data_IF_366776979273
#
_entry.id   IF_366776979273
#
_cell.length_a   1.000
_cell.length_b   1.000
_cell.length_c   1.000
_cell.angle_alpha   90.00
_cell.angle_beta   90.00
_cell.angle_gamma   90.00
#
_symmetry.space_group_name_H-M   'P 1'
#
loop_
_entity.id
_entity.type
_entity.pdbx_description
1 polymer ?
#
# COMPACT_ATOMS: atom_id res chain seq x y z
N UNK A 1 -7.09 9.76 -11.22
CA UNK A 1 -5.75 8.58 -10.94
C UNK A 1 -5.02 8.36 -12.05
N UNK A 2 -5.48 7.95 -12.98
CA UNK A 2 -4.45 8.01 -14.17
C UNK A 2 -3.52 8.82 -14.74
N UNK A 3 -3.14 10.32 -14.63
CA UNK A 3 -1.64 10.89 -14.20
C UNK A 3 -0.42 10.65 -13.41
N UNK A 4 -1.27 9.96 -12.29
CA UNK A 4 -0.08 9.60 -10.98
C UNK A 4 0.45 8.26 -11.11
N UNK A 5 -0.64 7.32 -11.75
CA UNK A 5 -0.26 6.20 -12.46
C UNK A 5 0.71 6.01 -13.54
N UNK A 6 0.64 7.05 -14.39
CA UNK A 6 1.24 7.60 -16.04
C UNK A 6 2.73 7.96 -15.35
N UNK A 7 2.90 8.82 -14.32
CA UNK A 7 3.97 9.43 -13.78
C UNK A 7 4.86 8.85 -13.02
N UNK A 8 4.23 7.33 -12.29
CA UNK A 8 5.07 6.53 -11.80
C UNK A 8 5.72 5.40 -12.28
N UNK A 9 4.94 4.92 -13.49
CA UNK A 9 5.18 3.66 -14.67
C UNK A 9 6.08 4.48 -15.60
N UNK A 10 6.22 5.54 -16.04
CA UNK A 10 7.03 6.66 -16.59
C UNK A 10 8.61 6.73 -15.54
N UNK A 11 8.97 6.80 -14.53
CA UNK A 11 9.88 6.89 -13.49
C UNK A 11 10.80 5.69 -12.75
N UNK A 12 9.74 4.64 -12.71
CA UNK A 12 10.24 3.10 -12.45
C UNK A 12 10.09 2.22 -12.92
N UNK A 13 11.18 1.02 -13.09
CA UNK A 13 11.32 -0.04 -13.43
C UNK A 13 10.12 -0.95 -12.26
N UNK A 14 9.78 -2.40 -13.18
CA UNK A 14 9.12 -3.46 -12.06
C UNK A 14 9.92 -3.86 -11.09
N UNK A 15 11.38 -3.77 -10.96
CA UNK A 15 12.16 -4.06 -10.07
C UNK A 15 12.47 -3.11 -8.97
N UNK A 16 12.01 -2.07 -8.96
CA UNK A 16 11.56 -0.67 -7.95
C UNK A 16 10.19 -0.67 -7.71
N UNK A 17 9.30 -0.89 -8.10
CA UNK A 17 7.90 -0.83 -7.77
C UNK A 17 6.92 -1.99 -8.86
N UNK A 18 6.11 -1.92 -7.12
CA UNK A 18 5.32 -2.93 -7.96
C UNK A 18 3.96 -3.25 -7.48
N UNK A 19 3.31 -3.21 -7.94
CA UNK A 19 1.48 -2.03 -7.73
C UNK A 19 0.39 -3.49 -7.72
N UNK A 20 -0.87 -3.22 -6.97
CA UNK A 20 -2.15 -3.93 -6.89
C UNK A 20 -3.09 -2.71 -7.35
N UNK A 21 -3.83 -2.87 -7.77
CA UNK A 21 -4.88 -1.88 -8.51
C UNK A 21 -6.14 -2.42 -8.44
N UNK A 22 -7.13 -1.95 -7.92
CA UNK A 22 -8.33 -2.23 -7.33
C UNK A 22 -9.46 -1.41 -7.81
N UNK A 23 -10.09 -2.40 -8.60
CA UNK A 23 -11.18 -0.96 -9.84
C UNK A 23 -12.54 -2.07 -9.48
N UNK A 24 -13.63 -1.87 -8.24
CA UNK A 24 -14.52 -2.40 -8.52
C UNK A 24 -15.87 -2.04 -9.75
N UNK A 25 -15.33 -0.72 -10.41
CA UNK A 25 -16.56 -0.31 -11.45
C UNK A 25 -15.98 -1.03 -12.79
N UNK A 26 -14.66 -1.12 -12.68
CA UNK A 26 -14.16 -1.93 -14.01
C UNK A 26 -14.25 -0.75 -14.61
N UNK A 27 -13.83 0.74 -14.49
CA UNK A 27 -14.29 2.14 -15.26
C UNK A 27 -12.59 2.76 -15.74
N UNK A 28 -12.20 2.62 -15.13
CA UNK A 28 -10.56 3.59 -15.11
C UNK A 28 -9.41 2.78 -15.58
N UNK A 29 -9.16 1.24 -14.59
CA UNK A 29 -7.93 0.94 -14.22
C UNK A 29 -7.96 -0.37 -14.98
N UNK A 30 -8.43 -1.15 -15.79
CA UNK A 30 -8.80 -2.47 -16.44
C UNK A 30 -7.92 -2.55 -17.16
N UNK A 31 -7.58 -0.67 -18.24
CA UNK A 31 -6.53 -0.90 -18.99
C UNK A 31 -4.80 -0.97 -18.83
N UNK A 32 -4.96 -0.95 -17.56
CA UNK A 32 -3.38 -1.39 -17.03
C UNK A 32 -3.41 -2.80 -16.44
N UNK A 33 -4.42 -3.88 -17.09
CA UNK A 33 -3.66 -5.14 -17.24
C UNK A 33 -2.79 -5.38 -18.07
N UNK A 34 -1.82 -6.30 -18.03
CA UNK A 34 -0.19 -6.91 -18.65
C UNK A 34 0.52 -5.68 -17.94
N UNK A 35 0.51 -4.37 -17.72
CA UNK A 35 1.94 -3.83 -17.09
C UNK A 35 2.73 -4.77 -16.05
N UNK A 36 4.23 -4.76 -16.72
CA UNK A 36 5.31 -6.16 -15.64
C UNK A 36 5.10 -5.63 -14.43
N UNK A 37 4.86 -3.92 -13.85
CA UNK A 37 4.76 -3.55 -12.56
C UNK A 37 3.53 -4.02 -11.37
N UNK A 38 2.59 -4.90 -12.28
CA UNK A 38 1.64 -5.02 -11.76
C UNK A 38 1.85 -6.48 -10.57
N UNK A 39 1.65 -6.59 -9.48
CA UNK A 39 1.67 -8.21 -9.29
C UNK A 39 0.84 -9.61 -9.17
N UNK A 40 -0.76 -8.25 -9.76
CA UNK A 40 -1.97 -9.44 -9.69
C UNK A 40 -2.80 -8.77 -11.10
N UNK A 41 -3.66 -9.02 -11.73
CA UNK A 41 -4.29 -8.86 -12.91
C UNK A 41 -5.44 -7.57 -11.79
N UNK A 42 -5.53 -6.65 -12.56
CA UNK A 42 -6.72 -5.75 -11.82
C UNK A 42 -7.95 -5.86 -11.20
N UNK A 43 -7.83 -5.99 -9.90
CA UNK A 43 -8.82 -6.58 -8.90
C UNK A 43 -10.48 -6.01 -9.31
N UNK A 44 -11.12 -6.39 -9.47
CA UNK A 44 -12.54 -5.82 -9.97
C UNK A 44 -13.34 -6.85 -8.17
N UNK A 45 -13.43 -7.82 -8.29
CA UNK A 45 -14.11 -8.84 -7.31
C UNK A 45 -13.70 -8.20 -5.94
N UNK A 46 -15.00 -7.92 -4.85
CA UNK A 46 -14.69 -7.55 -3.74
C UNK A 46 -14.06 -8.50 -2.83
N UNK A 47 -14.53 -9.82 -3.05
CA UNK A 47 -13.61 -11.00 -2.46
C UNK A 47 -12.10 -10.99 -2.42
N UNK A 48 -12.01 -10.79 -3.41
CA UNK A 48 -10.48 -10.46 -4.08
C UNK A 48 -9.57 -9.85 -3.69
N UNK A 49 -10.53 -8.41 -3.17
CA UNK A 49 -9.55 -7.14 -2.48
C UNK A 49 -9.05 -7.90 -1.34
N UNK A 50 -10.14 -8.61 -0.51
CA UNK A 50 -10.42 -9.32 1.29
C UNK A 50 -8.48 -10.12 1.09
N UNK A 51 -8.88 -10.96 -0.21
CA UNK A 51 -7.10 -11.31 0.10
C UNK A 51 -5.88 -10.45 -0.48
N UNK A 52 -5.81 -10.05 -1.64
CA UNK A 52 -4.90 -9.24 -1.83
C UNK A 52 -4.54 -8.31 -0.81
N UNK A 53 -5.47 -7.88 0.58
CA UNK A 53 -5.23 -7.06 1.32
C UNK A 53 -4.06 -7.84 2.60
N UNK A 54 -4.75 -9.07 2.92
CA UNK A 54 -4.24 -10.22 3.59
C UNK A 54 -3.17 -10.39 2.89
N UNK A 55 -2.96 -10.77 1.37
CA UNK A 55 -1.16 -10.67 1.21
C UNK A 55 -0.35 -9.54 1.71
N UNK A 56 -0.92 -8.56 1.28
CA UNK A 56 0.10 -7.08 1.51
C UNK A 56 0.07 -7.35 2.88
N UNK A 57 -0.52 -7.16 3.93
CA UNK A 57 -0.04 -7.31 5.59
C UNK A 57 0.83 -8.73 5.38
N UNK A 58 0.78 -10.02 5.19
CA UNK A 58 1.55 -11.17 5.19
C UNK A 58 3.10 -10.52 4.81
N UNK A 59 2.80 -10.04 3.39
CA UNK A 59 4.49 -9.49 3.01
C UNK A 59 5.00 -8.12 3.96
N UNK A 60 3.98 -7.38 4.42
CA UNK A 60 4.69 -6.43 5.23
C UNK A 60 5.67 -7.11 6.44
N UNK A 61 4.44 -7.75 7.02
CA UNK A 61 5.40 -8.76 8.04
C UNK A 61 6.69 -9.63 7.82
N UNK A 62 6.61 -10.24 6.77
CA UNK A 62 8.00 -10.64 6.33
C UNK A 62 8.87 -9.65 5.82
N UNK A 63 8.41 -8.70 5.40
CA UNK A 63 9.80 -7.02 5.27
C UNK A 63 9.90 -6.99 6.62
N UNK A 64 9.48 -7.09 7.88
CA UNK A 64 9.54 -6.45 8.46
C UNK A 64 10.54 -7.17 9.56
N UNK A 65 10.43 -8.38 9.30
CA UNK A 65 11.19 -9.57 10.16
C UNK A 65 12.50 -9.56 9.37
N UNK A 66 12.44 -9.50 7.89
CA UNK A 66 14.01 -8.80 6.95
C UNK A 66 14.62 -7.98 7.87
N UNK A 67 13.70 -7.05 7.83
CA UNK A 67 14.83 -5.67 8.08
C UNK A 67 15.47 -5.77 9.33
N UNK A 68 14.44 -6.35 10.46
CA UNK A 68 15.16 -6.57 11.92
C UNK A 68 16.27 -7.65 11.83
N UNK A 69 16.49 -8.44 10.62
CA UNK A 69 17.62 -9.53 10.66
C UNK A 69 18.83 -8.82 10.37
N UNK A 70 18.98 -7.85 9.46
CA UNK A 70 20.09 -6.72 8.96
C UNK A 70 20.21 -5.54 9.81
N UNK A 71 18.99 -5.59 10.67
CA UNK A 71 19.13 -3.88 11.40
C UNK A 71 19.07 -2.78 10.58
N UNK A 72 18.22 -3.27 9.27
CA UNK A 72 17.26 -2.01 9.13
C UNK A 72 16.39 -1.42 9.67
N UNK A 73 16.02 0.18 9.29
CA UNK A 73 15.09 0.52 10.19
C UNK A 73 13.75 0.72 9.35
N UNK A 74 14.15 0.80 7.78
CA UNK A 74 13.76 1.30 6.65
C UNK A 74 13.85 0.66 5.41
N UNK A 75 13.06 0.80 4.45
CA UNK A 75 13.15 -0.15 3.04
C UNK A 75 14.27 0.54 2.64
N UNK A 76 14.94 1.50 2.77
CA UNK A 76 15.63 2.66 2.28
C UNK A 76 17.36 2.12 2.72
N UNK A 77 17.16 2.52 4.11
CA UNK A 77 18.36 1.25 4.72
C UNK A 77 18.79 -0.06 4.49
N UNK A 78 17.03 -0.72 4.52
CA UNK A 78 17.42 -2.24 3.47
C UNK A 78 18.16 -2.15 2.27
N UNK A 79 17.32 -1.42 1.29
CA UNK A 79 18.51 -1.64 -0.32
C UNK A 79 19.23 -0.98 0.05
N UNK A 80 20.10 -0.24 0.75
CA UNK A 80 21.53 0.62 0.55
C UNK A 80 22.54 -0.51 1.84
N UNK A 81 22.08 -1.50 2.20
CA UNK A 81 22.84 -3.11 2.61
C UNK A 81 22.44 -4.24 1.45
N UNK A 82 21.92 -4.59 1.33
CA UNK A 82 21.18 -5.75 0.54
C UNK A 82 21.07 -5.44 -1.11
N UNK A 83 21.46 -6.58 -1.31
CA UNK A 83 21.27 -6.83 -2.84
C UNK A 83 20.91 -7.92 -3.14
N UNK A 84 19.85 -8.26 -3.82
CA UNK A 84 18.83 -7.96 -4.41
C UNK A 84 18.01 -6.67 -3.44
N UNK A 85 17.58 -5.17 -3.88
CA UNK A 85 16.67 -4.66 -3.20
C UNK A 85 15.43 -4.45 -3.20
N UNK A 86 14.88 -4.82 -2.64
CA UNK A 86 12.60 -5.03 -2.56
C UNK A 86 12.34 -3.81 -3.54
N UNK A 87 11.32 -3.85 -4.26
CA UNK A 87 10.26 -2.80 -4.60
C UNK A 87 9.57 -2.61 -3.48
N UNK A 88 9.61 -1.13 -3.80
CA UNK A 88 8.67 -0.54 -3.03
C UNK A 88 7.00 -0.83 -3.97
N UNK A 89 6.01 -1.12 -2.79
CA UNK A 89 4.87 -1.83 -3.35
C UNK A 89 3.32 -0.93 -3.22
N UNK A 90 2.98 -0.53 -4.18
CA UNK A 90 1.92 0.38 -4.06
C UNK A 90 0.08 -0.25 -4.25
N UNK A 91 -0.62 -0.15 -3.06
CA UNK A 91 -1.55 -0.51 -3.13
C UNK A 91 -2.40 0.70 -3.47
N UNK A 92 -3.25 0.30 -4.78
CA UNK A 92 -4.36 1.50 -5.35
C UNK A 92 -5.49 1.15 -5.29
N UNK A 93 -6.64 1.80 -4.59
CA UNK A 93 -8.06 1.75 -4.51
C UNK A 93 -8.69 2.70 -5.37
N UNK A 94 -9.58 2.95 -6.34
CA UNK A 94 -10.22 3.55 -6.72
C UNK A 94 -11.35 4.43 -5.89
N UNK A 95 -12.29 3.17 -5.19
CA UNK A 95 -12.84 3.48 -4.32
C UNK A 95 -13.13 2.88 -3.07
N UNK A 96 -12.56 3.82 -2.21
CA UNK A 96 -12.30 3.38 -0.56
C UNK A 96 -14.09 2.62 0.22
N UNK A 97 -15.06 3.79 -0.80
CA UNK A 97 -16.23 3.62 -0.01
C UNK A 97 -17.14 1.93 -0.31
N UNK A 98 -16.69 1.70 -1.30
CA UNK A 98 -17.17 0.29 -1.69
C UNK A 98 -16.72 -0.82 -0.75
N UNK A 99 -15.23 -0.81 -0.74
CA UNK A 99 -14.77 -1.62 0.16
C UNK A 99 -15.47 -1.32 1.31
N UNK A 100 -15.88 -0.73 2.30
CA UNK A 100 -16.10 -0.52 3.69
C UNK A 100 -17.78 -1.01 3.92
N UNK A 101 -18.16 -1.10 2.53
CA UNK A 101 -19.82 -2.02 2.66
C UNK A 101 -19.61 -3.04 1.90
N UNK A 102 -18.46 -4.17 1.77
CA UNK A 102 -18.32 -5.25 1.44
C UNK A 102 -18.05 -6.10 2.82
N UNK A 103 -17.49 -5.53 3.77
CA UNK A 103 -16.69 -6.28 4.96
C UNK A 103 -16.77 -5.35 6.16
N UNK A 104 -17.92 -4.88 6.87
CA UNK A 104 -17.48 -3.87 7.88
C UNK A 104 -17.12 -4.90 9.00
N UNK A 105 -17.42 -6.25 9.20
CA UNK A 105 -16.91 -6.82 9.96
C UNK A 105 -15.19 -6.88 9.78
N UNK A 106 -14.40 -7.13 8.41
CA UNK A 106 -13.50 -7.64 7.83
C UNK A 106 -12.46 -6.42 7.82
N UNK A 107 -13.08 -5.37 7.66
CA UNK A 107 -12.53 -3.83 8.02
C UNK A 107 -12.19 -3.76 9.24
N UNK A 108 -12.85 -3.92 10.03
CA UNK A 108 -12.57 -3.74 11.25
C UNK A 108 -12.04 -4.86 12.44
N UNK A 109 -11.86 -6.17 11.39
CA UNK A 109 -11.53 -7.35 12.51
C UNK A 109 -10.52 -7.64 11.59
N UNK A 110 -9.27 -7.06 10.71
CA UNK A 110 -8.11 -6.79 10.15
C UNK A 110 -7.81 -5.57 11.11
N UNK A 111 -8.62 -4.86 11.13
CA UNK A 111 -8.37 -3.22 11.91
C UNK A 111 -8.52 -3.36 13.57
N UNK A 112 -8.44 -4.54 13.92
CA UNK A 112 -8.97 -5.12 15.10
C UNK A 112 -7.63 -3.96 16.32
N UNK A 113 -7.80 -2.84 16.26
CA UNK A 113 -6.85 -2.25 17.33
C UNK A 113 -6.20 -1.44 16.14
N UNK A 114 -5.93 -0.21 15.65
CA UNK A 114 -4.18 0.09 15.23
C UNK A 114 -3.99 1.10 16.94
N UNK A 115 -3.94 0.69 17.58
CA UNK A 115 -3.52 1.87 19.16
C UNK A 115 -2.03 2.28 19.02
N UNK A 116 -1.03 1.99 17.90
CA UNK A 116 0.08 2.25 18.32
C UNK A 116 0.86 2.64 17.23
N UNK A 117 0.39 2.65 16.03
CA UNK A 117 1.00 2.64 14.88
C UNK A 117 1.34 4.28 14.54
N UNK A 118 2.71 4.77 15.36
CA UNK A 118 3.45 5.66 15.24
C UNK A 118 4.31 5.37 13.96
N UNK A 119 3.92 6.62 12.46
CA UNK A 119 4.29 5.71 11.32
C UNK A 119 5.68 6.26 11.54
N UNK A 120 6.42 5.53 11.00
CA UNK A 120 8.04 5.74 11.02
C UNK A 120 7.58 6.38 9.37
N UNK A 121 9.18 7.57 9.76
CA UNK A 121 8.70 8.98 8.46
C UNK A 121 8.96 8.64 6.95
N UNK A 122 8.47 7.59 6.72
CA UNK A 122 8.34 7.12 5.28
C UNK A 122 7.03 7.07 4.48
N UNK A 123 6.08 7.39 4.97
CA UNK A 123 4.34 6.92 4.62
C UNK A 123 3.73 8.23 5.15
N UNK A 124 3.22 9.63 4.90
CA UNK A 124 2.69 10.48 5.50
C UNK A 124 1.46 10.59 4.83
N UNK A 125 0.46 9.83 5.16
CA UNK A 125 -0.87 10.43 5.19
C UNK A 125 -1.65 10.69 6.62
N UNK A 126 -2.05 11.94 6.58
CA UNK A 126 -2.54 12.65 7.80
C UNK A 126 -3.97 12.42 7.32
N UNK A 127 -4.95 11.47 8.24
CA UNK A 127 -6.19 12.21 8.57
C UNK A 127 -6.00 11.82 9.78
N UNK A 128 -5.94 12.39 10.52
CA UNK A 128 -6.47 12.05 12.16
C UNK A 128 -7.92 12.97 12.25
N UNK A 129 -8.41 11.89 12.87
CA UNK A 129 -10.45 12.50 13.64
C UNK A 129 -10.37 12.99 14.67
N UNK A 130 -8.94 13.50 15.33
CA UNK A 130 -9.39 14.46 16.39
C UNK A 130 -8.08 15.46 17.06
N UNK A 131 -7.61 16.34 15.74
CA UNK A 131 -6.55 17.18 15.92
C UNK A 131 -7.04 18.39 15.27
N UNK A 132 -7.62 19.82 16.20
CA UNK A 132 -8.05 20.80 15.96
C UNK A 132 -7.09 21.58 15.16
N UNK A 133 -7.44 22.28 14.26
CA UNK A 133 -6.45 22.49 13.38
C UNK A 133 -5.70 23.71 13.28
N UNK A 134 -4.93 24.42 14.64
CA UNK A 134 -3.86 25.06 14.50
C UNK A 134 -2.58 24.96 15.79
N UNK A 135 -2.64 23.44 16.00
CA UNK A 135 -1.08 23.18 16.97
C UNK A 135 -0.14 23.06 15.66
N UNK A 136 0.40 23.35 15.36
CA UNK A 136 1.89 23.46 14.79
C UNK A 136 2.88 23.51 16.23
N UNK A 137 3.51 22.37 15.96
CA UNK A 137 4.97 22.15 16.82
C UNK A 137 5.75 21.42 16.34
N UNK A 138 6.80 22.14 16.06
CA UNK A 138 8.10 21.98 15.65
C UNK A 138 9.35 21.44 16.45
N UNK A 139 9.57 19.92 16.68
CA UNK A 139 10.99 19.62 16.68
C UNK A 139 10.92 17.99 16.26
#
# INVERSE_FOLDING_TARGET
>A
VNALLSCLLLNNTPNELRMILVDPKRVELTGYNGVPHLLAPVVVEAEQVVGALQWVQREMDARYHRFSQVGARNIVDYNGKNSPALPYMLVLIDELADLMMLAPDETERHSPAWPSWRAPPAFTWCWLPNVPPWTWSPA
#
